data_IF_524680960630
#
_entry.id   IF_524680960630
#
_cell.length_a   1.000
_cell.length_b   1.000
_cell.length_c   1.000
_cell.angle_alpha   90.00
_cell.angle_beta   90.00
_cell.angle_gamma   90.00
#
_symmetry.space_group_name_H-M   'P 1'
#
loop_
_entity.id
_entity.type
_entity.pdbx_description
1 polymer ?
#
# COMPACT_ATOMS: atom_id res chain seq x y z
N UNK A 1 53.15 4.00 -12.80
CA UNK A 1 52.12 4.35 -12.95
C UNK A 1 50.90 3.92 -12.46
N UNK A 2 50.53 2.09 -13.13
CA UNK A 2 49.84 1.56 -12.90
C UNK A 2 48.92 1.69 -11.49
N UNK A 3 50.26 1.72 -10.51
CA UNK A 3 49.61 1.76 -8.84
C UNK A 3 48.72 2.73 -8.65
N UNK A 4 48.87 4.02 -9.14
CA UNK A 4 48.29 5.30 -8.81
C UNK A 4 46.78 5.32 -9.40
N UNK A 5 46.43 4.40 -10.31
CA UNK A 5 45.32 4.44 -11.04
C UNK A 5 44.10 3.22 -9.75
N UNK A 6 44.74 2.30 -9.69
CA UNK A 6 43.60 1.32 -8.88
C UNK A 6 43.45 2.42 -7.14
N UNK A 7 43.99 3.32 -6.55
CA UNK A 7 44.41 3.55 -5.71
C UNK A 7 42.76 4.77 -5.65
N UNK A 8 42.76 5.03 -7.06
CA UNK A 8 42.30 6.40 -7.13
C UNK A 8 40.74 5.68 -7.53
N UNK A 9 40.78 4.52 -8.25
CA UNK A 9 39.34 3.82 -8.56
C UNK A 9 39.09 3.26 -7.42
N UNK A 10 39.68 2.67 -6.05
CA UNK A 10 38.44 1.94 -4.80
C UNK A 10 38.91 3.35 -3.97
N UNK A 11 39.24 4.41 -4.44
CA UNK A 11 38.88 5.13 -3.29
C UNK A 11 37.94 6.22 -3.52
N UNK A 12 37.30 6.08 -5.22
CA UNK A 12 35.85 6.91 -5.50
C UNK A 12 34.67 5.64 -5.37
N UNK A 13 34.94 4.33 -5.42
CA UNK A 13 33.97 3.23 -5.00
C UNK A 13 33.82 3.54 -3.68
N UNK A 14 34.59 3.88 -2.56
CA UNK A 14 34.19 3.96 -1.09
C UNK A 14 33.98 5.12 -1.23
N UNK A 15 33.75 6.19 -1.58
CA UNK A 15 33.24 7.33 -1.65
C UNK A 15 31.97 7.73 -2.38
N UNK A 16 31.50 6.84 -3.34
CA UNK A 16 30.40 6.42 -3.63
C UNK A 16 29.23 5.66 -3.19
N UNK A 17 30.21 4.70 -2.07
CA UNK A 17 29.52 3.66 -1.50
C UNK A 17 29.25 4.30 0.06
N UNK A 18 29.93 5.76 0.58
CA UNK A 18 29.51 6.32 1.83
C UNK A 18 28.21 7.06 1.33
N UNK A 19 27.94 7.67 0.34
CA UNK A 19 27.33 8.37 0.27
C UNK A 19 25.60 8.05 -0.52
N UNK A 20 25.58 6.79 -0.28
CA UNK A 20 24.43 6.33 -0.76
C UNK A 20 23.68 5.64 0.71
N UNK A 21 24.14 5.50 1.65
CA UNK A 21 24.11 4.86 2.87
C UNK A 21 23.47 5.85 4.04
N UNK A 22 23.93 7.00 3.63
CA UNK A 22 22.96 8.36 4.94
C UNK A 22 21.92 8.85 4.08
N UNK A 23 21.14 8.54 3.27
CA UNK A 23 19.44 9.12 2.93
C UNK A 23 18.36 8.37 3.21
N UNK A 24 18.74 7.43 3.77
CA UNK A 24 17.19 6.57 3.93
C UNK A 24 16.92 6.35 5.43
N UNK A 25 16.51 7.80 5.93
CA UNK A 25 16.10 8.24 7.48
C UNK A 25 15.77 9.80 7.09
N UNK A 26 14.51 9.44 6.17
CA UNK A 26 13.55 10.33 6.34
C UNK A 26 12.70 10.70 7.35
N UNK A 27 12.59 11.07 8.66
CA UNK A 27 11.30 11.14 9.72
C UNK A 27 10.56 12.63 8.89
N UNK A 28 9.29 11.42 8.74
CA UNK A 28 8.12 12.61 8.00
C UNK A 28 7.62 13.45 9.15
N UNK A 29 7.28 14.87 8.86
CA UNK A 29 6.57 15.39 9.79
C UNK A 29 5.22 14.53 10.67
N UNK A 30 5.24 14.99 11.71
CA UNK A 30 4.10 14.00 12.59
C UNK A 30 2.63 15.01 12.07
N UNK A 31 1.75 14.25 12.10
CA UNK A 31 0.43 15.28 12.43
C UNK A 31 0.48 15.68 13.62
N UNK A 32 -0.35 17.01 14.62
CA UNK A 32 -0.20 17.36 15.38
C UNK A 32 -1.53 16.63 16.21
N UNK A 33 -1.86 15.83 17.01
CA UNK A 33 -2.68 15.54 17.98
C UNK A 33 -4.20 16.61 17.97
N UNK A 34 -5.19 16.76 17.36
CA UNK A 34 -6.50 17.37 18.22
C UNK A 34 -6.19 17.32 19.93
N UNK A 35 -6.18 18.45 20.21
CA UNK A 35 -6.41 19.11 21.61
C UNK A 35 -7.57 17.95 21.96
N UNK A 36 -7.44 17.01 23.08
CA UNK A 36 -8.15 16.85 24.03
C UNK A 36 -9.32 17.66 25.00
N UNK A 37 -10.26 17.88 24.27
CA UNK A 37 -11.43 18.32 24.99
C UNK A 37 -11.34 17.46 26.61
N UNK A 38 -11.75 17.88 27.92
CA UNK A 38 -12.24 17.70 29.20
C UNK A 38 -13.60 16.69 28.77
N UNK A 39 -13.44 15.59 28.86
CA UNK A 39 -15.09 14.84 29.58
C UNK A 39 -14.89 14.24 30.92
N UNK A 40 -14.86 15.16 31.83
CA UNK A 40 -15.26 14.03 33.14
C UNK A 40 -16.09 14.11 33.30
N UNK A 41 -16.50 12.69 34.35
CA UNK A 41 -18.20 12.24 34.21
C UNK A 41 -18.31 10.60 35.08
N UNK A 42 -18.01 10.30 36.92
CA UNK A 42 -18.40 9.65 36.87
C UNK A 42 -18.10 7.80 37.03
N UNK A 43 -17.41 7.60 38.27
CA UNK A 43 -17.67 6.22 38.46
C UNK A 43 -19.06 5.84 39.30
N UNK A 44 -19.34 4.53 39.16
CA UNK A 44 -19.71 3.64 40.43
C UNK A 44 -20.30 2.20 40.09
N UNK A 45 -20.32 1.13 40.45
CA UNK A 45 -19.43 0.27 41.14
C UNK A 45 -19.62 -0.64 41.50
N UNK A 46 -19.06 -1.65 42.42
CA UNK A 46 -18.61 -3.17 42.55
C UNK A 46 -19.83 -4.16 42.77
N UNK A 47 -19.56 -5.13 42.98
CA UNK A 47 -20.43 -6.42 43.12
C UNK A 47 -19.66 -8.39 42.57
N UNK A 48 -19.60 -8.60 43.51
CA UNK A 48 -18.94 -10.25 43.27
C UNK A 48 -19.72 -10.99 43.51
N UNK A 49 -19.85 -11.86 42.87
CA UNK A 49 -20.02 -13.89 43.23
C UNK A 49 -21.05 -14.78 43.84
N UNK A 50 -21.13 -15.73 43.91
CA UNK A 50 -20.64 -16.92 43.28
C UNK A 50 -21.91 -17.81 42.02
N UNK A 51 -21.30 -18.90 41.43
CA UNK A 51 -22.08 -19.85 40.52
C UNK A 51 -22.60 -21.10 41.35
N UNK A 52 -23.21 -22.36 40.39
CA UNK A 52 -22.08 -23.32 39.68
C UNK A 52 -23.44 -24.03 38.77
N UNK A 53 -22.96 -24.10 37.41
CA UNK A 53 -23.44 -25.61 36.74
C UNK A 53 -22.38 -25.75 35.50
N UNK A 54 -21.82 -27.31 36.17
CA UNK A 54 -21.31 -28.25 35.28
C UNK A 54 -22.44 -28.78 34.17
N UNK A 55 -22.34 -28.31 32.46
CA UNK A 55 -23.06 -29.67 31.78
C UNK A 55 -21.87 -29.56 30.68
N UNK A 56 -21.73 -30.84 29.78
CA UNK A 56 -20.46 -31.37 29.10
C UNK A 56 -21.65 -31.82 28.20
N UNK A 57 -21.60 -30.45 26.99
CA UNK A 57 -21.98 -31.25 25.39
C UNK A 57 -20.87 -31.01 24.48
N UNK A 58 -20.11 -31.95 24.12
CA UNK A 58 -18.61 -31.92 23.09
C UNK A 58 -19.71 -30.94 21.80
N UNK A 59 -18.58 -30.18 21.25
CA UNK A 59 -18.83 -29.81 20.36
C UNK A 59 -17.44 -28.64 20.08
N UNK A 60 -16.59 -28.93 19.81
CA UNK A 60 -15.20 -27.85 19.57
C UNK A 60 -15.12 -27.00 18.83
N UNK A 61 -16.10 -26.22 18.03
CA UNK A 61 -15.81 -25.28 17.45
C UNK A 61 -15.03 -23.54 18.23
N UNK A 62 -14.03 -23.58 17.76
CA UNK A 62 -12.61 -22.49 18.29
C UNK A 62 -13.45 -21.57 17.65
N UNK A 63 -14.00 -20.31 18.24
CA UNK A 63 -13.85 -18.86 17.84
C UNK A 63 -12.92 -18.09 18.82
N UNK A 64 -11.77 -18.22 18.15
CA UNK A 64 -10.39 -17.17 18.96
C UNK A 64 -10.03 -16.08 18.25
N UNK A 65 -10.38 -14.90 18.89
CA UNK A 65 -9.32 -14.10 18.78
C UNK A 65 -8.00 -14.28 18.44
N UNK A 66 -7.43 -13.12 17.62
CA UNK A 66 -5.96 -14.09 17.25
C UNK A 66 -5.41 -12.60 17.40
N UNK A 67 -4.87 -12.41 18.64
CA UNK A 67 -4.25 -11.00 18.84
C UNK A 67 -3.04 -11.52 20.03
N UNK A 68 -1.88 -11.50 19.17
CA UNK A 68 -0.35 -11.60 20.32
C UNK A 68 0.24 -13.18 20.55
N UNK A 69 1.51 -13.09 20.04
CA UNK A 69 2.38 -14.09 20.13
C UNK A 69 2.80 -15.20 19.14
N UNK A 70 3.41 -14.70 18.27
CA UNK A 70 3.60 -15.82 16.83
C UNK A 70 4.83 -16.18 16.35
N UNK A 71 5.98 -15.96 16.87
CA UNK A 71 7.76 -16.63 15.97
C UNK A 71 7.20 -17.65 15.97
N UNK A 72 6.62 -18.16 16.86
CA UNK A 72 6.62 -19.89 17.24
C UNK A 72 6.02 -20.51 15.83
N UNK A 73 4.48 -20.36 15.44
CA UNK A 73 3.99 -20.63 14.30
C UNK A 73 3.42 -20.21 13.31
N UNK A 74 4.07 -18.85 12.97
CA UNK A 74 3.50 -18.25 11.49
C UNK A 74 4.93 -18.58 10.64
N UNK A 75 5.66 -19.17 11.20
CA UNK A 75 6.73 -20.17 10.18
C UNK A 75 5.69 -21.53 9.64
N UNK A 76 5.00 -21.83 10.01
CA UNK A 76 4.18 -23.70 9.76
C UNK A 76 3.24 -23.30 9.36
N UNK A 77 2.67 -21.99 9.47
CA UNK A 77 0.69 -21.41 8.68
C UNK A 77 1.37 -21.91 7.32
N UNK A 78 0.54 -23.06 6.51
CA UNK A 78 0.88 -22.61 5.24
C UNK A 78 -0.82 -21.69 4.33
N UNK A 79 -1.00 -21.27 5.14
CA UNK A 79 -1.96 -20.02 4.51
C UNK A 79 -2.41 -18.84 5.60
N UNK A 80 -1.67 -18.08 5.46
CA UNK A 80 -2.12 -16.27 6.53
C UNK A 80 -3.28 -16.05 5.38
N UNK A 81 -3.98 -16.22 5.29
CA UNK A 81 -5.59 -14.85 4.71
C UNK A 81 -4.98 -14.80 3.61
N UNK A 82 -5.98 -15.22 2.28
CA UNK A 82 -5.99 -15.27 0.94
C UNK A 82 -6.31 -14.05 0.48
N UNK A 83 -5.75 -13.00 0.14
CA UNK A 83 -6.43 -11.71 -1.50
C UNK A 83 -6.70 -12.74 -2.44
N UNK A 84 -7.36 -12.42 -3.18
CA UNK A 84 -7.51 -12.33 -5.05
C UNK A 84 -7.84 -10.79 -5.19
N UNK A 85 -6.23 -10.24 -5.53
CA UNK A 85 -6.04 -8.99 -6.28
C UNK A 85 -6.66 -9.35 -7.50
N UNK A 86 -7.55 -8.11 -8.06
CA UNK A 86 -8.35 -8.59 -9.69
C UNK A 86 -7.39 -8.24 -10.86
N UNK A 87 -6.09 -8.29 -10.49
CA UNK A 87 -5.16 -8.09 -11.81
C UNK A 87 -5.05 -9.16 -12.69
N UNK A 88 -5.42 -9.08 -13.84
CA UNK A 88 -5.59 -10.23 -14.88
C UNK A 88 -4.49 -11.52 -15.03
N UNK A 89 -4.38 -11.95 -14.56
CA UNK A 89 -3.13 -13.03 -14.99
C UNK A 89 -2.48 -14.67 -14.31
N UNK A 90 -3.20 -14.57 -12.81
CA UNK A 90 -2.72 -15.74 -11.60
C UNK A 90 -3.37 -15.58 -10.39
N UNK A 91 -4.41 -16.34 -10.27
CA UNK A 91 -4.14 -16.95 -8.94
C UNK A 91 -5.29 -18.43 -9.15
N UNK A 92 -4.56 -19.96 -8.38
CA UNK A 92 -5.37 -21.02 -8.39
C UNK A 92 -6.70 -20.49 -7.53
N UNK A 93 -7.47 -21.40 -7.85
CA UNK A 93 -8.86 -21.64 -6.75
C UNK A 93 -8.94 -22.36 -5.99
N UNK A 94 -8.19 -21.85 -4.60
CA UNK A 94 -8.30 -22.34 -3.23
C UNK A 94 -9.63 -22.01 -2.77
N UNK A 95 -10.64 -22.64 -2.64
CA UNK A 95 -11.86 -22.41 -1.68
C UNK A 95 -11.68 -21.25 -0.36
N UNK A 96 -12.24 -19.69 -0.67
CA UNK A 96 -12.26 -19.20 0.52
C UNK A 96 -13.21 -19.88 1.64
N UNK A 97 -12.70 -19.85 2.94
CA UNK A 97 -12.63 -20.25 4.10
C UNK A 97 -13.84 -19.45 4.64
N UNK A 98 -15.53 -19.81 4.45
CA UNK A 98 -16.40 -19.41 5.00
C UNK A 98 -16.41 -17.41 5.25
N UNK A 99 -16.38 -17.18 4.07
CA UNK A 99 -17.06 -15.61 4.49
C UNK A 99 -18.72 -15.95 4.55
N UNK A 100 -18.96 -14.96 6.12
CA UNK A 100 -20.04 -15.20 6.48
C UNK A 100 -20.60 -13.61 6.22
N UNK A 101 -21.73 -13.48 5.66
CA UNK A 101 -22.13 -11.85 5.02
C UNK A 101 -22.08 -10.86 6.36
N UNK A 102 -21.79 -11.10 7.52
CA UNK A 102 -21.32 -10.09 8.51
C UNK A 102 -19.89 -10.10 8.67
N UNK A 103 -18.64 -10.53 7.83
CA UNK A 103 -17.73 -10.61 7.94
C UNK A 103 -16.55 -10.75 7.07
N UNK A 104 -15.49 -9.44 6.97
CA UNK A 104 -14.92 -8.94 5.58
C UNK A 104 -13.46 -9.06 6.13
N UNK A 105 -12.43 -9.63 5.77
CA UNK A 105 -11.01 -9.43 6.11
C UNK A 105 -10.29 -8.53 4.95
N UNK A 106 -9.65 -7.72 5.27
CA UNK A 106 -8.90 -6.09 4.38
C UNK A 106 -7.45 -6.20 4.92
N UNK A 107 -6.50 -6.28 4.26
CA UNK A 107 -4.78 -6.92 4.69
C UNK A 107 -4.79 -7.31 5.78
N UNK A 108 -5.34 -8.48 6.02
CA UNK A 108 -4.93 -9.80 7.14
C UNK A 108 -6.05 -9.07 8.37
N UNK A 109 -6.92 -8.07 8.62
CA UNK A 109 -7.64 -7.48 9.50
C UNK A 109 -8.74 -7.81 9.33
N UNK A 110 -9.49 -8.62 10.65
CA UNK A 110 -11.09 -8.82 10.41
C UNK A 110 -11.57 -7.63 10.57
N UNK A 111 -12.95 -7.13 9.94
CA UNK A 111 -13.79 -6.34 9.45
C UNK A 111 -15.43 -6.88 10.18
N UNK A 112 -16.11 -6.21 11.07
CA UNK A 112 -17.44 -6.51 10.82
C UNK A 112 -18.56 -5.67 10.48
N UNK A 113 -19.75 -6.17 9.30
CA UNK A 113 -20.82 -5.79 8.93
C UNK A 113 -21.01 -4.84 10.03
N UNK A 114 -21.17 -3.28 9.92
CA UNK A 114 -21.58 -1.88 10.61
C UNK A 114 -23.08 -1.99 10.09
N UNK A 115 -24.00 -1.23 11.01
CA UNK A 115 -25.24 -1.35 10.72
C UNK A 115 -25.36 0.79 9.87
N UNK A 116 -23.87 1.29 10.09
CA UNK A 116 -23.72 2.62 9.48
C UNK A 116 -24.18 2.88 8.05
N UNK A 117 -24.98 3.47 8.04
CA UNK A 117 -25.58 3.74 6.43
C UNK A 117 -24.42 4.05 5.16
N UNK A 118 -24.96 3.74 4.32
CA UNK A 118 -23.96 3.72 3.01
C UNK A 118 -23.82 5.25 2.86
N UNK A 119 -22.39 5.24 2.95
CA UNK A 119 -21.84 6.62 2.46
C UNK A 119 -21.68 8.08 2.26
N UNK A 120 -21.34 9.32 2.92
CA UNK A 120 -21.48 9.85 3.10
C UNK A 120 -20.54 11.49 2.35
N UNK A 121 -19.33 10.78 1.68
CA UNK A 121 -18.48 10.85 0.94
C UNK A 121 -17.92 10.03 0.14
N UNK A 122 -16.63 10.72 -0.70
CA UNK A 122 -16.13 9.69 -2.32
C UNK A 122 -15.70 8.41 -1.04
N UNK A 123 -15.75 6.95 -2.29
CA UNK A 123 -15.12 5.81 -1.81
C UNK A 123 -14.14 5.62 -2.51
N UNK A 124 -12.97 5.26 -2.28
CA UNK A 124 -11.89 5.02 -3.38
C UNK A 124 -11.89 3.57 -3.39
N UNK A 125 -11.72 2.87 -4.78
CA UNK A 125 -11.33 1.19 -4.70
C UNK A 125 -10.02 1.03 -4.73
N UNK A 126 -9.89 0.26 -3.75
CA UNK A 126 -8.11 -0.29 -3.05
C UNK A 126 -7.39 -0.97 -4.05
N UNK A 127 -8.09 -1.88 -5.09
CA UNK A 127 -7.88 -2.48 -6.23
C UNK A 127 -7.67 -4.04 -5.45
N UNK A 128 -8.41 -4.25 -4.63
CA UNK A 128 -8.69 -5.82 -3.75
C UNK A 128 -10.12 -6.00 -3.81
N UNK A 129 -10.28 -7.38 -3.81
CA UNK A 129 -11.34 -7.89 -3.80
C UNK A 129 -11.40 -9.14 -2.20
N UNK A 130 -12.77 -8.94 -1.44
CA UNK A 130 -13.06 -9.67 -0.74
C UNK A 130 -14.20 -10.39 -0.71
N UNK A 131 -14.46 -11.61 -0.57
CA UNK A 131 -15.11 -12.91 -1.54
C UNK A 131 -15.49 -12.93 -2.83
N UNK A 132 -14.80 -12.39 -3.74
CA UNK A 132 -15.24 -11.57 -4.54
C UNK A 132 -15.12 -10.28 -5.18
N UNK A 133 -16.23 -9.39 -3.96
CA UNK A 133 -16.65 -8.19 -3.90
C UNK A 133 -15.51 -7.08 -3.53
N UNK A 134 -15.51 -6.10 -4.53
CA UNK A 134 -14.37 -5.21 -4.55
C UNK A 134 -14.51 -4.28 -3.18
N UNK A 135 -13.30 -4.70 -2.59
CA UNK A 135 -12.52 -3.26 -1.46
C UNK A 135 -12.47 -1.64 -1.58
N UNK A 136 -13.55 -0.90 -1.03
CA UNK A 136 -13.10 0.33 -1.11
C UNK A 136 -12.63 0.78 0.38
N UNK A 137 -12.52 1.81 0.44
CA UNK A 137 -12.42 3.48 1.13
C UNK A 137 -12.29 4.15 1.07
N UNK A 138 -12.81 4.81 2.57
CA UNK A 138 -13.33 6.36 1.97
C UNK A 138 -12.18 7.11 1.98
N UNK A 139 -12.53 7.71 1.45
CA UNK A 139 -11.46 9.05 1.08
C UNK A 139 -11.01 10.15 2.20
N UNK A 140 -11.61 10.14 3.09
CA UNK A 140 -11.67 11.33 3.87
C UNK A 140 -11.53 10.18 5.11
N UNK A 141 -11.99 8.93 5.41
CA UNK A 141 -11.58 8.04 6.46
C UNK A 141 -9.80 7.47 6.48
N UNK A 142 -8.87 8.13 5.64
CA UNK A 142 -7.41 7.31 5.33
C UNK A 142 -6.95 8.54 6.17
N UNK A 143 -6.81 8.14 6.89
CA UNK A 143 -5.25 8.91 8.26
C UNK A 143 -4.13 8.21 8.30
N UNK A 144 -3.68 8.36 6.89
CA UNK A 144 -2.07 8.14 7.59
C UNK A 144 -1.71 7.99 8.86
N UNK A 145 -0.77 7.26 9.53
CA UNK A 145 -0.15 6.58 9.00
C UNK A 145 -0.68 4.56 9.41
N UNK A 146 -2.04 4.21 8.64
CA UNK A 146 -2.91 3.32 9.17
C UNK A 146 -4.04 2.74 8.62
N UNK A 147 -4.52 1.78 9.25
CA UNK A 147 -5.89 1.23 8.32
C UNK A 147 -7.11 1.77 8.22
N UNK A 148 -7.65 1.73 7.33
CA UNK A 148 -8.81 2.55 7.41
C UNK A 148 -9.29 1.65 8.57
N UNK A 149 -10.19 2.74 9.00
CA UNK A 149 -10.97 2.47 10.05
C UNK A 149 -12.32 1.34 9.41
N UNK A 150 -13.09 1.93 8.64
CA UNK A 150 -13.94 1.56 7.66
C UNK A 150 -13.72 0.88 6.39
N UNK A 151 -14.08 -0.10 5.74
CA UNK A 151 -13.84 -0.58 4.70
C UNK A 151 -15.35 -0.65 3.65
N UNK A 152 -15.46 -0.45 2.61
CA UNK A 152 -17.01 -0.55 2.11
C UNK A 152 -16.59 -2.17 1.25
N UNK A 153 -17.24 -2.92 0.77
CA UNK A 153 -17.89 -3.80 -0.16
C UNK A 153 -19.11 -3.48 -0.84
N UNK A 154 -18.72 -3.39 -2.04
CA UNK A 154 -19.43 -2.89 -3.02
C UNK A 154 -19.92 -4.52 -3.54
N UNK A 155 -21.61 -4.41 -3.54
CA UNK A 155 -22.46 -5.28 -4.40
C UNK A 155 -23.53 -4.91 -5.23
N UNK A 156 -23.42 -4.71 -6.43
CA UNK A 156 -24.30 -3.88 -7.81
C UNK A 156 -23.81 -2.68 -7.38
N UNK A 157 -25.07 -1.55 -7.26
CA UNK A 157 -24.72 -0.18 -6.91
C UNK A 157 -24.51 0.03 -5.44
N UNK A 158 -24.84 -1.18 -4.32
CA UNK A 158 -24.75 -1.37 -3.04
C UNK A 158 -23.57 -0.81 -2.29
N UNK A 159 -23.38 -0.05 -1.74
CA UNK A 159 -22.23 0.01 -0.20
C UNK A 159 -22.44 -0.57 0.88
N UNK A 160 -21.82 -1.52 1.31
CA UNK A 160 -21.75 -2.31 2.78
C UNK A 160 -20.72 -1.99 3.23
N UNK A 161 -21.07 -1.36 4.37
CA UNK A 161 -19.95 -0.61 5.12
C UNK A 161 -19.36 -2.11 6.07
N UNK A 162 -18.19 -2.02 6.85
CA UNK A 162 -17.65 -2.80 7.56
C UNK A 162 -16.61 -2.36 8.40
N UNK A 163 -16.41 -2.06 9.60
CA UNK A 163 -15.70 -1.38 11.11
C UNK A 163 -15.07 -2.61 10.89
N UNK A 164 -13.16 -1.79 11.14
CA UNK A 164 -12.43 -2.69 12.31
C UNK A 164 -12.85 -3.43 13.01
N UNK A 165 -12.46 -4.89 13.33
CA UNK A 165 -12.89 -5.25 14.58
C UNK A 165 -11.95 -5.72 15.43
N UNK A 166 -11.77 -4.86 16.63
CA UNK A 166 -10.61 -5.24 17.44
C UNK A 166 -9.33 -5.37 17.41
N UNK A 167 -8.73 -4.12 16.45
CA UNK A 167 -7.64 -4.01 15.96
C UNK A 167 -6.30 -4.40 17.03
N UNK A 168 -5.53 -5.05 16.48
CA UNK A 168 -4.40 -5.72 17.54
C UNK A 168 -3.49 -4.18 18.14
N UNK A 169 -3.06 -4.01 19.37
CA UNK A 169 -2.61 -2.91 19.79
C UNK A 169 -1.45 -2.43 18.94
N UNK A 170 -0.61 -3.56 17.93
CA UNK A 170 0.82 -3.46 17.34
C UNK A 170 0.21 -4.07 16.93
N UNK A 171 0.66 -3.09 15.13
CA UNK A 171 0.69 -4.04 13.70
C UNK A 171 1.21 -3.41 13.05
N UNK A 172 1.95 -4.25 11.97
CA UNK A 172 2.38 -3.93 10.57
C UNK A 172 1.74 -3.53 9.65
N UNK A 173 1.55 -2.48 8.55
CA UNK A 173 0.69 -2.43 7.71
C UNK A 173 1.28 -1.80 6.30
N UNK A 174 1.00 -1.94 4.75
CA UNK A 174 1.35 -1.69 3.91
C UNK A 174 0.86 -0.60 3.53
N UNK A 175 1.05 0.52 2.78
CA UNK A 175 0.41 2.00 2.02
C UNK A 175 -0.66 0.99 1.26
N UNK A 176 -0.85 0.06 0.56
CA UNK A 176 -1.02 -0.17 -0.58
C UNK A 176 -1.16 -2.23 -0.83
N UNK A 177 -2.02 -2.73 -1.58
CA UNK A 177 -1.59 -4.28 -1.67
C UNK A 177 -1.43 -4.72 -2.62
N UNK A 178 -1.09 -3.95 -3.44
CA UNK A 178 -0.49 -3.80 -4.95
C UNK A 178 0.27 -3.01 -5.41
N UNK A 179 1.37 -2.91 -5.97
CA UNK A 179 2.45 -2.13 -6.49
C UNK A 179 3.52 -2.89 -7.53
N UNK A 180 3.47 -1.57 -8.55
CA UNK A 180 4.04 -2.12 -9.88
C UNK A 180 5.72 -2.24 -9.24
N UNK A 181 6.10 -3.02 -10.63
CA UNK A 181 7.37 -3.56 -10.76
C UNK A 181 8.54 -1.66 -10.39
N UNK A 182 9.34 -1.16 -9.71
CA UNK A 182 9.95 -0.53 -9.46
C UNK A 182 9.36 0.76 -9.06
N UNK A 183 7.89 0.42 -8.00
CA UNK A 183 7.06 1.07 -7.33
C UNK A 183 7.86 1.34 -6.22
N UNK A 184 8.31 2.39 -5.48
CA UNK A 184 8.78 2.52 -3.79
C UNK A 184 7.34 2.00 -3.15
N UNK A 185 7.84 0.83 -1.94
CA UNK A 185 6.85 0.58 -1.23
C UNK A 185 7.13 0.67 -0.34
N UNK A 186 5.77 1.62 0.29
CA UNK A 186 5.80 2.15 1.73
C UNK A 186 5.05 1.49 2.63
N UNK A 187 5.70 1.32 3.91
CA UNK A 187 5.08 0.67 4.93
C UNK A 187 5.08 1.24 6.23
N UNK A 188 4.73 0.85 7.31
CA UNK A 188 4.89 1.19 8.26
C UNK A 188 4.57 0.13 10.07
N UNK A 189 4.51 0.46 10.71
CA UNK A 189 4.20 -0.28 12.47
C UNK A 189 3.65 1.24 12.71
N UNK A 190 1.91 0.35 13.55
CA UNK A 190 1.18 1.53 14.53
C UNK A 190 1.55 1.01 15.64
N UNK A 191 1.44 1.66 17.06
CA UNK A 191 1.78 1.45 18.37
C UNK A 191 0.28 1.76 18.83
N UNK A 192 -0.68 1.38 19.08
CA UNK A 192 -1.39 1.79 20.05
C UNK A 192 -1.78 1.01 21.26
N UNK A 193 -0.56 0.08 21.88
CA UNK A 193 -0.14 -1.04 22.90
C UNK A 193 -0.71 -0.35 24.26
N UNK A 194 -1.07 1.29 24.51
CA UNK A 194 -0.80 1.77 25.79
C UNK A 194 0.70 2.33 26.18
N UNK A 195 1.56 1.08 25.65
CA UNK A 195 3.04 1.48 26.36
C UNK A 195 4.09 2.05 25.30
N UNK A 196 4.99 2.32 25.29
CA UNK A 196 6.11 2.63 23.90
C UNK A 196 6.65 1.59 23.81
N UNK A 197 7.14 0.70 22.43
CA UNK A 197 7.38 -0.14 21.67
C UNK A 197 9.14 0.51 21.11
N UNK A 198 10.01 0.41 21.75
CA UNK A 198 11.51 0.27 21.61
C UNK A 198 12.22 -0.63 20.27
N UNK A 199 12.00 0.43 19.39
CA UNK A 199 13.13 -0.75 18.30
C UNK A 199 14.02 -0.71 18.23
N UNK A 200 15.24 -1.71 18.36
CA UNK A 200 16.43 -2.27 18.19
C UNK A 200 17.47 -1.33 17.34
N UNK A 201 16.62 -0.95 16.37
CA UNK A 201 17.58 -0.58 15.45
C UNK A 201 16.66 0.87 14.20
N UNK A 202 17.46 1.61 13.63
CA UNK A 202 16.24 2.73 12.89
C UNK A 202 15.16 2.50 11.67
N UNK A 203 16.00 1.07 11.15
CA UNK A 203 15.04 0.33 10.17
C UNK A 203 14.79 -1.03 10.23
N UNK A 204 14.28 -1.86 11.62
CA UNK A 204 14.03 -2.86 12.07
C UNK A 204 13.65 -3.73 11.33
N UNK A 205 13.49 -3.85 9.56
CA UNK A 205 12.12 -4.41 9.58
C UNK A 205 12.97 -5.17 8.11
N UNK A 206 12.77 -6.48 7.41
CA UNK A 206 12.96 -6.80 6.09
C UNK A 206 12.20 -7.42 5.23
N UNK A 207 12.47 -7.63 4.38
CA UNK A 207 11.67 -7.69 3.32
C UNK A 207 12.03 -9.29 2.63
N UNK A 208 10.56 -10.13 2.59
CA UNK A 208 10.19 -11.70 2.43
C UNK A 208 9.72 -11.85 0.95
N UNK A 209 10.17 -12.88 0.13
CA UNK A 209 9.52 -13.46 -1.10
C UNK A 209 8.66 -14.93 -0.67
N UNK A 210 7.52 -14.83 -1.06
CA UNK A 210 6.86 -16.35 -1.13
C UNK A 210 7.45 -16.72 -2.22
N UNK A 211 7.95 -18.18 -1.77
CA UNK A 211 9.15 -19.07 -3.43
C UNK A 211 8.51 -20.50 -2.37
N UNK A 212 8.07 -20.96 -3.49
CA UNK A 212 7.71 -22.53 -3.06
C UNK A 212 6.69 -22.71 -1.84
N UNK A 213 5.67 -21.63 -1.49
CA UNK A 213 5.02 -21.89 -0.56
C UNK A 213 5.54 -21.28 1.18
N UNK A 214 7.00 -20.76 0.64
CA UNK A 214 7.99 -20.84 1.84
C UNK A 214 8.07 -19.05 2.05
N UNK A 215 8.25 -18.15 3.52
CA UNK A 215 9.00 -17.07 3.15
C UNK A 215 10.20 -17.29 3.34
N UNK A 216 10.92 -16.27 2.30
CA UNK A 216 12.32 -16.23 2.39
C UNK A 216 12.75 -14.63 2.74
N UNK A 217 13.31 -14.37 3.31
CA UNK A 217 14.27 -12.85 3.27
C UNK A 217 14.87 -12.70 1.82
N UNK A 218 15.04 -11.49 1.33
CA UNK A 218 15.48 -11.28 -0.25
C UNK A 218 16.16 -9.72 -0.04
N UNK A 219 15.69 -9.02 0.72
CA UNK A 219 16.37 -7.99 1.25
C UNK A 219 16.40 -7.52 3.02
N UNK A 220 17.64 -7.34 3.43
CA UNK A 220 17.92 -6.49 4.49
C UNK A 220 18.04 -5.24 4.76
N UNK A 221 17.65 -4.01 4.81
CA UNK A 221 18.48 -2.98 5.12
C UNK A 221 19.55 -2.65 6.11
N UNK A 222 20.37 -2.12 5.66
CA UNK A 222 21.61 -2.12 6.53
C UNK A 222 21.42 -0.65 7.48
N UNK A 223 20.55 -1.33 8.53
CA UNK A 223 20.63 0.13 9.35
C UNK A 223 21.47 0.57 10.97
N UNK A 224 21.31 1.75 10.95
CA UNK A 224 21.84 2.24 12.29
C UNK A 224 21.66 1.13 14.28
N UNK A 225 22.31 0.80 14.61
CA UNK A 225 22.28 0.44 15.89
C UNK A 225 21.51 1.42 16.73
N UNK A 226 20.30 1.90 16.80
CA UNK A 226 19.98 2.71 17.75
C UNK A 226 18.06 2.48 18.34
N UNK A 227 18.23 2.92 19.26
CA UNK A 227 16.99 2.43 19.97
C UNK A 227 15.88 3.44 19.19
N UNK A 228 14.68 3.02 18.60
CA UNK A 228 13.69 3.95 18.01
C UNK A 228 12.30 3.80 18.75
N UNK A 229 11.99 4.87 19.30
CA UNK A 229 11.20 4.76 20.72
C UNK A 229 9.65 5.17 19.21
N UNK A 230 8.45 3.85 19.85
CA UNK A 230 7.24 4.43 18.64
C UNK A 230 6.32 4.02 20.06
N UNK A 231 5.79 5.64 19.90
CA UNK A 231 4.87 5.51 21.38
C UNK A 231 3.42 5.36 20.92
N UNK A 232 3.43 4.98 22.16
CA UNK A 232 1.70 4.66 21.92
C UNK A 232 1.05 6.00 21.24
N UNK A 233 -0.16 5.25 20.52
CA UNK A 233 -0.96 6.15 19.27
C UNK A 233 0.00 6.93 17.99
N UNK A 234 1.10 6.60 18.16
CA UNK A 234 2.04 7.06 16.79
C UNK A 234 2.64 5.59 16.06
N UNK A 235 2.68 6.02 14.50
CA UNK A 235 2.72 5.01 14.05
C UNK A 235 4.91 5.78 13.29
N UNK A 236 5.89 4.55 12.83
CA UNK A 236 6.53 4.25 11.94
C UNK A 236 6.35 4.03 10.74
N UNK A 237 7.08 4.67 9.79
CA UNK A 237 7.20 4.17 8.71
C UNK A 237 8.46 4.27 7.69
N UNK A 238 8.77 3.64 7.06
CA UNK A 238 9.73 3.52 6.25
C UNK A 238 9.51 2.83 4.23
N UNK A 239 9.99 3.13 3.66
CA UNK A 239 10.12 2.83 2.34
C UNK A 239 10.75 1.94 2.00
N UNK A 240 11.02 1.08 1.09
CA UNK A 240 12.08 -0.09 0.25
C UNK A 240 11.84 -0.13 -1.37
N UNK A 241 12.64 0.71 -2.16
CA UNK A 241 12.84 0.92 -3.03
C UNK A 241 12.94 -0.25 -4.12
N UNK A 242 11.83 -1.38 -3.74
CA UNK A 242 12.29 -2.85 -4.61
C UNK A 242 13.58 -3.18 -4.98
N UNK A 243 15.03 -2.47 -4.60
CA UNK A 243 16.37 -3.65 -4.38
C UNK A 243 16.39 -4.91 -3.37
N UNK A 244 16.80 -5.47 -4.16
CA UNK A 244 17.29 -7.13 -3.38
C UNK A 244 18.94 -6.85 -2.88
N UNK A 245 18.98 -7.85 -1.85
CA UNK A 245 20.29 -7.77 -1.19
C UNK A 245 21.47 -8.00 -1.91
N UNK A 246 21.59 -8.58 -3.48
CA UNK A 246 22.45 -8.44 -4.18
C UNK A 246 21.95 -7.36 -5.17
N UNK A 247 21.70 -5.86 -5.02
CA UNK A 247 21.36 -5.23 -5.63
C UNK A 247 20.47 -5.21 -6.76
N UNK A 248 20.04 -6.80 -7.15
CA UNK A 248 18.96 -6.14 -8.33
C UNK A 248 17.29 -6.07 -8.23
N UNK A 249 16.95 -5.96 -9.29
CA UNK A 249 15.45 -5.41 -9.00
C UNK A 249 14.68 -6.59 -8.67
N UNK A 250 14.17 -6.08 -7.70
CA UNK A 250 12.71 -7.89 -7.12
C UNK A 250 11.99 -7.82 -8.42
N UNK A 251 11.76 -9.15 -8.67
CA UNK A 251 10.75 -9.04 -9.73
C UNK A 251 9.15 -9.07 -9.45
N UNK A 252 7.97 -9.62 -10.12
CA UNK A 252 6.99 -9.80 -9.60
C UNK A 252 6.93 -11.30 -8.57
N UNK A 253 5.69 -11.04 -8.30
CA UNK A 253 5.47 -12.19 -6.91
C UNK A 253 4.70 -11.32 -5.49
N UNK A 254 4.68 -12.23 -4.38
CA UNK A 254 3.72 -12.33 -3.33
C UNK A 254 4.89 -11.98 -2.26
N UNK A 255 5.16 -10.76 -1.67
CA UNK A 255 6.44 -10.37 -0.64
C UNK A 255 5.35 -10.03 0.73
N UNK A 256 5.93 -9.99 1.80
CA UNK A 256 5.45 -9.03 3.27
C UNK A 256 6.82 -8.13 3.78
N UNK A 257 6.59 -7.37 4.39
CA UNK A 257 7.64 -6.94 4.98
C UNK A 257 7.48 -7.57 6.46
N UNK A 258 8.66 -8.43 7.70
CA UNK A 258 8.43 -8.21 8.84
C UNK A 258 9.53 -7.53 9.54
N UNK A 259 8.76 -6.48 10.40
CA UNK A 259 9.58 -6.00 11.37
C UNK A 259 9.61 -6.40 12.53
N UNK A 260 10.92 -6.20 13.48
CA UNK A 260 11.39 -6.55 14.58
C UNK A 260 11.28 -8.00 14.68
N UNK A 261 10.84 -8.77 13.61
CA UNK A 261 10.84 -10.42 13.51
C UNK A 261 9.30 -10.94 13.89
N UNK A 262 8.65 -9.90 14.28
CA UNK A 262 7.52 -10.20 14.46
C UNK A 262 5.75 -9.83 13.65
N UNK A 263 6.02 -8.35 13.25
CA UNK A 263 5.28 -7.63 12.93
C UNK A 263 5.07 -8.32 11.22
N UNK A 264 4.17 -8.70 10.51
CA UNK A 264 4.22 -8.79 9.13
C UNK A 264 3.20 -7.95 8.82
N UNK A 265 3.16 -7.64 7.46
CA UNK A 265 2.17 -6.98 5.96
C UNK A 265 2.27 -7.55 5.59
N UNK A 266 1.81 -8.01 4.11
CA UNK A 266 1.88 -8.92 2.89
C UNK A 266 1.08 -7.96 2.17
N UNK A 267 1.95 -7.65 1.17
CA UNK A 267 2.06 -7.25 -0.28
C UNK A 267 2.22 -7.64 -1.93
N UNK A 268 1.70 -7.37 -3.07
CA UNK A 268 2.10 -7.76 -4.07
C UNK A 268 3.00 -6.82 -4.96
N UNK A 269 4.00 -7.60 -5.53
CA UNK A 269 4.11 -6.88 -6.97
C UNK A 269 3.90 -7.41 -8.12
N UNK A 270 3.09 -6.48 -9.06
CA UNK A 270 2.50 -6.96 -10.02
C UNK A 270 2.72 -6.04 -11.56
N UNK A 271 3.04 -6.10 -12.12
CA UNK A 271 3.41 -5.22 -13.72
C UNK A 271 2.27 -4.58 -14.26
N UNK A 272 0.93 -4.84 -14.33
CA UNK A 272 -0.25 -4.85 -14.46
C UNK A 272 -1.03 -3.75 -13.16
N UNK A 273 -0.65 -3.85 -11.81
CA UNK A 273 -0.94 -2.34 -11.20
C UNK A 273 -0.92 -0.89 -11.72
N UNK A 274 -1.64 0.11 -11.87
CA UNK A 274 -1.32 0.71 -12.12
C UNK A 274 -0.32 1.54 -11.09
N UNK A 275 0.47 2.54 -11.07
CA UNK A 275 2.00 2.92 -10.48
C UNK A 275 1.46 4.82 -10.23
N UNK A 276 1.49 5.17 -8.91
CA UNK A 276 1.65 6.42 -8.64
C UNK A 276 2.39 6.52 -7.82
N UNK A 277 3.22 7.71 -8.43
CA UNK A 277 4.44 8.10 -7.15
C UNK A 277 4.83 9.65 -7.17
N UNK A 278 5.24 10.15 -6.40
CA UNK A 278 5.74 11.29 -6.04
C UNK A 278 7.27 11.63 -6.60
N UNK A 279 7.66 12.72 -7.02
CA UNK A 279 9.28 13.20 -7.94
C UNK A 279 9.10 14.27 -7.12
N UNK A 280 10.52 15.15 -6.83
CA UNK A 280 11.05 16.16 -6.76
C UNK A 280 11.56 16.24 -8.03
N UNK A 281 11.71 16.03 -9.41
CA UNK A 281 12.18 16.10 -10.36
C UNK A 281 11.45 17.42 -11.28
N UNK A 282 12.18 17.96 -11.82
CA UNK A 282 11.48 19.19 -12.88
C UNK A 282 11.77 18.40 -13.89
N UNK A 283 10.45 18.22 -14.27
CA UNK A 283 10.55 17.35 -15.76
C UNK A 283 10.60 18.59 -16.82
N UNK A 284 10.68 18.01 -17.76
CA UNK A 284 11.18 19.26 -19.68
C UNK A 284 9.97 18.17 -20.05
N UNK A 285 9.37 18.71 -21.65
CA UNK A 285 9.27 17.63 -22.70
C UNK A 285 9.73 16.55 -22.97
N UNK A 286 11.38 16.43 -22.85
CA UNK A 286 11.74 14.83 -23.46
C UNK A 286 11.69 14.29 -22.05
N UNK A 287 12.26 14.98 -21.37
CA UNK A 287 11.79 14.27 -20.09
C UNK A 287 10.16 13.27 -19.28
N UNK A 288 9.81 14.14 -19.98
CA UNK A 288 8.03 13.29 -20.15
C UNK A 288 7.70 12.16 -20.81
N UNK A 289 8.38 12.61 -22.38
CA UNK A 289 8.47 11.44 -23.19
C UNK A 289 9.26 10.48 -22.76
N UNK A 290 10.51 10.40 -22.60
CA UNK A 290 11.25 9.26 -22.02
C UNK A 290 10.26 8.39 -20.88
N UNK A 291 10.06 9.35 -20.12
CA UNK A 291 9.19 8.44 -18.78
C UNK A 291 8.21 7.47 -19.62
N UNK A 292 7.82 7.80 -20.55
CA UNK A 292 6.45 7.05 -21.19
C UNK A 292 6.73 5.96 -22.03
N UNK A 293 8.02 6.13 -22.92
CA UNK A 293 9.08 5.32 -23.63
C UNK A 293 9.71 4.24 -22.70
N UNK A 294 10.26 4.81 -22.17
CA UNK A 294 10.98 3.52 -21.08
C UNK A 294 10.86 2.86 -19.97
N UNK A 295 9.16 3.91 -19.49
CA UNK A 295 8.60 2.99 -18.80
C UNK A 295 8.22 1.56 -19.07
N UNK A 296 8.41 1.03 -18.14
CA UNK A 296 7.84 -0.85 -18.62
C UNK A 296 6.05 -0.74 -18.05
N UNK A 297 5.47 0.24 -17.28
CA UNK A 297 4.34 0.16 -16.63
C UNK A 297 3.24 0.28 -18.29
N UNK A 298 3.30 0.93 -18.68
CA UNK A 298 2.69 1.22 -20.17
C UNK A 298 1.96 0.21 -21.15
N UNK A 299 3.11 -0.78 -21.22
CA UNK A 299 3.30 -1.86 -22.31
C UNK A 299 2.70 -3.08 -21.18
N UNK A 300 3.19 -3.56 -20.18
CA UNK A 300 2.58 -4.49 -19.47
C UNK A 300 1.10 -4.17 -18.70
N UNK A 301 0.77 -3.17 -18.44
CA UNK A 301 -0.63 -2.65 -18.22
C UNK A 301 -1.49 -3.04 -19.65
N UNK A 302 -1.16 -2.65 -21.02
CA UNK A 302 -1.63 -2.74 -21.78
C UNK A 302 -1.55 -4.13 -22.46
N UNK A 303 -1.24 -4.97 -22.61
CA UNK A 303 -1.02 -6.19 -21.81
C UNK A 303 -2.52 -7.09 -20.74
N UNK A 304 -2.46 -6.64 -19.63
CA UNK A 304 -3.30 -7.07 -19.30
C UNK A 304 -4.85 -6.52 -19.27
N UNK A 305 -4.63 -5.11 -19.64
CA UNK A 305 -5.59 -4.82 -19.98
C UNK A 305 -5.94 -4.05 -21.57
N UNK A 306 -5.94 -5.31 -22.04
CA UNK A 306 -6.60 -4.88 -23.81
C UNK A 306 -7.59 -4.17 -24.32
N UNK A 307 -8.61 -4.63 -23.47
CA UNK A 307 -10.33 -3.71 -23.88
C UNK A 307 -10.61 -3.38 -22.50
N UNK A 308 -10.64 -2.17 -21.97
CA UNK A 308 -10.89 -1.81 -20.69
C UNK A 308 -12.71 -1.49 -21.12
N UNK A 309 -13.69 -2.12 -19.96
CA UNK A 309 -14.64 -1.20 -19.91
C UNK A 309 -14.71 -0.12 -19.83
N UNK A 310 -15.63 1.07 -19.62
CA UNK A 310 -16.25 2.23 -18.75
C UNK A 310 -15.86 2.07 -17.21
N UNK A 311 -16.34 0.67 -16.52
CA UNK A 311 -16.22 0.10 -15.33
C UNK A 311 -14.70 0.17 -14.76
N UNK A 312 -13.87 -0.52 -15.75
CA UNK A 312 -12.77 -0.83 -15.70
C UNK A 312 -11.38 0.61 -15.62
N UNK A 313 -11.66 1.05 -16.66
CA UNK A 313 -11.77 2.74 -16.32
C UNK A 313 -11.76 3.52 -15.32
N UNK A 314 -12.91 3.16 -14.12
CA UNK A 314 -13.08 3.83 -13.41
C UNK A 314 -12.35 3.12 -12.21
N UNK A 315 -12.28 1.75 -11.86
CA UNK A 315 -11.90 0.92 -10.78
C UNK A 315 -10.76 1.58 -11.26
N UNK A 316 -9.56 1.46 -12.27
CA UNK A 316 -8.03 2.27 -12.42
C UNK A 316 -7.65 3.27 -12.03
N UNK A 317 -8.46 4.17 -12.64
CA UNK A 317 -8.81 5.75 -11.54
C UNK A 317 -9.04 5.85 -10.43
N UNK A 318 -10.36 4.69 -9.72
CA UNK A 318 -10.34 4.97 -8.23
C UNK A 318 -8.97 4.19 -7.31
N UNK A 319 -7.97 3.47 -8.23
CA UNK A 319 -7.16 3.01 -7.51
C UNK A 319 -6.10 3.84 -7.74
N UNK A 320 -5.42 4.55 -8.44
CA UNK A 320 -4.31 5.58 -8.55
C UNK A 320 -5.09 6.43 -7.30
N UNK A 321 -6.30 6.97 -7.64
CA UNK A 321 -6.23 7.87 -6.39
C UNK A 321 -6.09 7.18 -5.26
N UNK A 322 -6.74 5.73 -4.65
CA UNK A 322 -6.04 5.51 -3.72
C UNK A 322 -5.18 5.26 -3.61
N UNK A 323 -3.86 5.25 -4.00
CA UNK A 323 -2.34 5.25 -4.27
C UNK A 323 -1.67 6.57 -3.82
N UNK A 324 -2.48 7.49 -4.86
CA UNK A 324 -2.19 9.07 -4.61
C UNK A 324 -2.58 9.60 -3.07
N UNK A 325 -3.67 9.58 -2.25
CA UNK A 325 -4.06 9.66 -1.05
C UNK A 325 -2.98 9.03 0.03
N UNK A 326 -2.75 7.29 -0.45
CA UNK A 326 -1.54 6.82 0.92
C UNK A 326 0.10 7.62 0.57
N UNK A 327 0.28 7.91 -0.79
CA UNK A 327 1.21 9.14 -1.02
C UNK A 327 1.07 10.39 -0.25
N UNK A 328 0.30 10.65 0.07
CA UNK A 328 -0.36 11.96 1.34
C UNK A 328 -0.04 13.47 -0.29
N UNK A 329 -0.77 12.77 -1.47
CA UNK A 329 -1.16 13.67 -2.73
C UNK A 329 -2.71 13.75 -2.66
N UNK A 330 -3.12 14.80 -3.08
CA UNK A 330 -4.48 15.11 -3.34
C UNK A 330 -4.75 14.16 -4.80
N UNK A 331 -5.70 13.46 -4.02
CA UNK A 331 -6.65 12.40 -4.80
C UNK A 331 -7.80 12.94 -6.18
N UNK A 332 -7.89 13.79 -5.48
CA UNK A 332 -9.36 14.63 -6.24
C UNK A 332 -8.75 15.41 -7.50
N UNK A 333 -7.59 15.85 -7.17
CA UNK A 333 -6.56 16.88 -7.95
C UNK A 333 -5.93 15.61 -9.64
N UNK A 334 -5.73 14.29 -9.03
CA UNK A 334 -5.35 13.37 -9.80
C UNK A 334 -6.73 13.31 -10.56
N UNK A 335 -7.50 13.17 -9.86
CA UNK A 335 -8.70 12.45 -10.65
C UNK A 335 -9.28 13.53 -11.58
N UNK A 336 -9.26 15.41 -11.19
CA UNK A 336 -9.80 16.00 -12.14
C UNK A 336 -8.72 15.93 -13.50
N UNK A 337 -7.06 15.62 -13.30
CA UNK A 337 -6.32 15.62 -14.15
C UNK A 337 -6.21 14.48 -15.31
N UNK A 338 -6.71 13.24 -14.67
CA UNK A 338 -7.50 11.88 -15.35
C UNK A 338 -8.31 12.46 -16.18
N UNK A 339 -9.66 13.20 -15.88
CA UNK A 339 -10.17 13.48 -16.45
C UNK A 339 -10.31 14.58 -17.60
N UNK A 340 -8.98 15.50 -17.43
CA UNK A 340 -8.42 16.40 -18.12
C UNK A 340 -8.03 16.24 -19.56
N UNK A 341 -7.20 14.96 -19.25
CA UNK A 341 -6.86 14.31 -20.65
C UNK A 341 -7.78 13.74 -21.67
N UNK A 342 -8.96 13.51 -21.46
CA UNK A 342 -9.92 12.96 -22.42
C UNK A 342 -9.90 12.02 -23.25
N UNK A 343 -8.63 11.18 -22.57
CA UNK A 343 -8.37 10.33 -23.69
C UNK A 343 -8.98 8.77 -23.49
N UNK A 344 -9.25 7.89 -24.42
CA UNK A 344 -9.87 6.75 -24.95
C UNK A 344 -9.34 5.56 -24.11
N UNK A 345 -8.33 5.97 -23.80
CA UNK A 345 -7.49 4.94 -22.86
C UNK A 345 -7.49 4.72 -21.64
N UNK A 346 -6.38 3.83 -20.88
CA UNK A 346 -6.30 3.85 -19.05
C UNK A 346 -5.18 4.54 -18.62
N UNK A 347 -5.17 5.46 -18.07
CA UNK A 347 -4.52 5.86 -16.97
C UNK A 347 -3.77 4.70 -16.54
N UNK A 348 -2.41 4.32 -16.43
CA UNK A 348 -1.52 3.23 -15.79
C UNK A 348 -0.38 3.84 -15.12
N UNK A 349 0.69 4.97 -15.21
CA UNK A 349 1.28 5.46 -14.60
C UNK A 349 0.91 6.88 -14.61
N UNK A 350 0.88 7.85 -13.11
CA UNK A 350 0.56 8.79 -13.11
C UNK A 350 2.12 9.52 -11.64
N UNK A 351 2.19 10.27 -12.24
CA UNK A 351 3.65 11.20 -11.09
C UNK A 351 3.02 12.63 -11.17
N UNK A 352 3.58 12.59 -9.89
CA UNK A 352 3.44 14.18 -8.86
C UNK A 352 4.57 14.66 -9.07
N UNK A 353 4.82 16.05 -9.69
CA UNK A 353 6.34 16.57 -10.03
C UNK A 353 6.06 18.29 -10.31
N UNK A 354 7.26 18.57 -10.45
CA UNK A 354 7.13 19.75 -11.19
C UNK A 354 7.64 19.34 -12.85
N UNK A 355 6.57 20.45 -13.60
CA UNK A 355 7.03 20.84 -15.05
C UNK A 355 6.94 21.93 -15.45
N UNK A 356 8.44 22.32 -15.95
CA UNK A 356 8.93 23.98 -16.16
C UNK A 356 8.62 24.77 -15.02
N UNK A 357 8.98 24.01 -13.83
CA UNK A 357 9.13 24.96 -12.96
C UNK A 357 8.38 24.86 -11.61
N UNK A 358 6.62 24.43 -11.97
CA UNK A 358 5.18 24.30 -11.37
C UNK A 358 4.71 23.05 -11.20
N UNK A 359 4.03 23.02 -10.22
CA UNK A 359 3.16 21.55 -9.68
C UNK A 359 2.72 21.15 -10.83
N UNK A 360 2.46 19.82 -11.15
CA UNK A 360 1.58 19.36 -12.14
C UNK A 360 2.15 17.82 -11.92
N UNK A 361 0.64 17.28 -12.48
CA UNK A 361 0.73 15.24 -12.98
C UNK A 361 1.17 14.96 -13.90
N UNK A 362 2.12 14.34 -14.43
CA UNK A 362 2.71 13.78 -15.35
C UNK A 362 1.77 12.23 -15.66
N UNK A 363 0.71 12.42 -16.63
CA UNK A 363 -0.63 11.07 -16.49
C UNK A 363 0.28 10.32 -17.81
N UNK A 364 0.29 8.97 -17.51
CA UNK A 364 0.83 7.89 -19.04
C UNK A 364 -0.05 7.14 -19.39
N UNK A 365 -0.94 7.12 -20.42
CA UNK A 365 -1.83 6.44 -20.36
C UNK A 365 -1.47 5.13 -21.67
N UNK A 366 -2.03 3.81 -21.12
CA UNK A 366 -1.60 2.62 -22.07
C UNK A 366 -2.51 2.93 -22.99
N UNK A 367 -2.21 2.52 -24.71
CA UNK A 367 -3.08 2.71 -25.79
C UNK A 367 -4.05 1.58 -25.51
N UNK A 368 -4.10 0.68 -24.98
CA UNK A 368 -4.56 -0.90 -25.01
C UNK A 368 -4.17 -1.85 -26.28
N UNK A 369 -4.85 -2.86 -26.33
CA UNK A 369 -4.15 -4.10 -27.17
C UNK A 369 -5.37 -3.63 -28.41
N UNK A 370 -6.61 -2.89 -28.30
CA UNK A 370 -7.62 -3.01 -29.55
C UNK A 370 -7.37 -1.45 -30.18
N UNK A 371 -6.77 -0.66 -30.06
CA UNK A 371 -6.64 0.50 -31.35
C UNK A 371 -5.24 0.62 -31.89
N UNK A 372 -5.57 -0.04 -33.07
CA UNK A 372 -4.55 0.21 -34.37
C UNK A 372 -4.03 1.24 -34.68
N UNK A 373 -4.31 2.29 -33.82
CA UNK A 373 -3.72 3.92 -34.76
C UNK A 373 -2.79 4.35 -33.73
N UNK A 374 -2.31 4.10 -32.53
CA UNK A 374 -1.83 4.98 -31.63
C UNK A 374 -0.30 3.76 -30.84
N UNK A 375 0.27 3.46 -31.55
CA UNK A 375 0.78 2.03 -31.09
C UNK A 375 1.46 2.78 -29.89
N UNK A 376 1.79 3.72 -29.46
CA UNK A 376 2.73 4.81 -28.63
C UNK A 376 1.83 4.83 -27.40
N UNK A 377 2.57 4.67 -26.22
CA UNK A 377 1.61 5.41 -24.81
C UNK A 377 1.99 7.11 -25.26
N UNK A 378 0.74 7.56 -24.62
CA UNK A 378 0.58 8.90 -24.85
C UNK A 378 0.53 9.55 -23.62
N UNK A 379 0.90 10.87 -23.20
CA UNK A 379 1.37 11.49 -22.26
C UNK A 379 0.41 13.07 -21.92
N UNK A 380 -0.28 12.93 -21.03
CA UNK A 380 -0.65 14.42 -20.25
C UNK A 380 0.05 15.20 -19.27
N UNK A 381 0.70 16.33 -19.47
CA UNK A 381 0.95 17.21 -18.24
C UNK A 381 -0.17 18.07 -17.87
N UNK A 382 -0.58 18.14 -17.15
CA UNK A 382 -1.90 18.52 -16.32
C UNK A 382 -1.41 19.36 -14.88
N UNK A 383 -1.43 21.06 -14.92
CA UNK A 383 -1.11 21.66 -13.84
C UNK A 383 -2.01 21.34 -12.40
N UNK A 384 -1.68 21.40 -11.16
CA UNK A 384 -2.22 21.66 -10.08
C UNK A 384 -4.02 22.32 -9.76
N UNK A 385 -3.47 23.14 -10.43
CA UNK A 385 -4.78 24.67 -11.03
C UNK A 385 -5.66 23.77 -12.16
N UNK A 386 -6.96 23.42 -12.03
CA UNK A 386 -8.10 22.95 -13.29
C UNK A 386 -7.88 23.49 -14.80
N UNK A 387 -7.57 22.81 -15.32
CA UNK A 387 -8.40 22.79 -17.15
C UNK A 387 -7.18 23.05 -17.68
N UNK A 388 -5.70 23.13 -16.98
CA UNK A 388 -4.78 23.85 -17.99
C UNK A 388 -3.88 22.17 -18.31
N UNK A 389 -4.22 22.06 -19.90
CA UNK A 389 -3.69 20.58 -20.29
C UNK A 389 -2.01 21.60 -21.00
N UNK A 390 -0.67 21.73 -19.77
CA UNK A 390 0.22 22.05 -20.35
C UNK A 390 1.00 21.54 -21.54
N UNK A 391 1.08 20.42 -21.84
CA UNK A 391 1.67 19.24 -23.07
C UNK A 391 0.91 18.52 -23.34
N UNK A 392 0.45 18.43 -24.40
CA UNK A 392 0.45 16.77 -25.32
C UNK A 392 1.33 16.80 -26.02
N UNK A 393 2.25 15.83 -25.79
CA UNK A 393 3.46 15.42 -26.64
C UNK A 393 3.27 15.50 -27.99
#
# INVERSE_FOLDING_TARGET
MRLKIVAMVIAIVISLSVLTVAVQAFSFPQPVPPAAGDFAGRQRGYHDSPGPYFRQTDDHTFYGLTGVDYLGKARDLPDTGRFSSVFPGTWLAGRASGERDDRATYLGFAYVRSGAPAIAGDVLFTGERSGGRRVYVSADDYSPPGMPGRIFLRDGDRYTAYTLADPPPVYAYVACGAFNVNESVRFGMVNNGGDTLELMNAAPFEIQRKEGGTWRTVFTPVAAQVITPVRNGTAKEWQWDQQLDDLTAASTGDYRVLIAGEYAAAFRLAPDTPAVWRSNADFDRPAVTSLAVDSPVPAAFGKAYPSPSAEGREDVASIMQFKAKALGLDPASLRKAIEAAGGGGLPCLAVHARYEGRPAWVIVYSPGAGTSVVPEPYVYVTGDAPGNAVDRP
#
